data_IF_855940495804
#
_entry.id   IF_855940495804
#
_cell.length_a   1.000
_cell.length_b   1.000
_cell.length_c   1.000
_cell.angle_alpha   90.00
_cell.angle_beta   90.00
_cell.angle_gamma   90.00
#
_symmetry.space_group_name_H-M   'P 1'
#
loop_
_entity.id
_entity.type
_entity.pdbx_description
1 polymer ?
#
# COMPACT_ATOMS: atom_id res chain seq x y z
N UNK A 1 1.39 -20.28 -6.32
CA UNK A 1 1.63 -20.20 -8.27
C UNK A 1 1.11 -19.26 -9.07
N UNK A 2 0.12 -18.11 -8.23
CA UNK A 2 -0.66 -16.72 -8.99
C UNK A 2 0.55 -15.74 -9.18
N UNK A 3 1.23 -15.26 -8.61
CA UNK A 3 2.50 -14.58 -9.02
C UNK A 3 3.10 -14.89 -9.47
N UNK A 4 4.06 -16.64 -9.41
CA UNK A 4 4.84 -16.74 -10.19
C UNK A 4 4.68 -16.81 -11.94
N UNK A 5 3.19 -17.04 -12.33
CA UNK A 5 2.65 -17.28 -13.24
C UNK A 5 2.63 -15.78 -14.05
N UNK A 6 1.73 -14.60 -12.74
CA UNK A 6 1.92 -13.24 -13.77
C UNK A 6 3.59 -12.79 -14.00
N UNK A 7 4.17 -12.87 -13.13
CA UNK A 7 5.51 -12.44 -13.06
C UNK A 7 6.19 -13.06 -14.76
N UNK A 8 6.37 -14.63 -14.84
CA UNK A 8 6.68 -14.96 -16.27
C UNK A 8 5.86 -14.18 -17.33
N UNK A 9 4.41 -14.17 -17.26
CA UNK A 9 4.34 -13.17 -18.19
C UNK A 9 4.28 -11.52 -18.81
N UNK A 10 4.61 -11.14 -17.78
CA UNK A 10 5.83 -9.23 -17.66
C UNK A 10 6.39 -9.56 -17.81
N UNK A 11 7.12 -10.53 -18.02
CA UNK A 11 9.20 -10.90 -18.23
C UNK A 11 9.10 -11.18 -19.76
N UNK A 12 7.77 -11.65 -20.25
CA UNK A 12 7.63 -11.71 -21.79
C UNK A 12 7.01 -10.37 -22.22
N UNK A 13 6.35 -9.60 -21.74
CA UNK A 13 5.89 -8.16 -22.28
C UNK A 13 7.60 -7.22 -23.00
N UNK A 14 7.28 -6.37 -23.88
CA UNK A 14 8.13 -5.14 -24.02
C UNK A 14 8.09 -4.62 -22.90
N UNK A 15 9.20 -3.12 -22.48
CA UNK A 15 9.64 -2.24 -21.58
C UNK A 15 8.10 -1.82 -21.18
N UNK A 16 8.02 -1.95 -19.65
CA UNK A 16 6.61 -1.43 -19.50
C UNK A 16 7.09 0.00 -18.73
N UNK A 17 6.88 0.64 -18.80
CA UNK A 17 6.90 2.20 -18.19
C UNK A 17 5.70 2.66 -17.06
N UNK A 18 5.01 1.83 -16.42
CA UNK A 18 4.50 2.16 -15.34
C UNK A 18 3.79 1.27 -15.32
N UNK A 19 4.02 0.36 -13.90
CA UNK A 19 3.25 -0.62 -13.31
C UNK A 19 2.36 -0.49 -12.38
N UNK A 20 0.96 -0.42 -12.20
CA UNK A 20 0.37 -0.31 -10.98
C UNK A 20 -0.29 -1.31 -10.21
N UNK A 21 -0.23 -1.54 -9.18
CA UNK A 21 -1.13 -2.57 -8.42
C UNK A 21 -2.52 -2.07 -7.43
N UNK A 22 -3.67 -2.72 -7.57
CA UNK A 22 -4.49 -2.13 -7.05
C UNK A 22 -5.30 -2.92 -6.01
N UNK A 23 -4.89 -2.48 -5.09
CA UNK A 23 -5.40 -2.56 -3.15
C UNK A 23 -6.56 -1.94 -2.86
N UNK A 24 -6.99 -2.75 -1.33
CA UNK A 24 -7.71 -1.96 -0.42
C UNK A 24 -7.57 -2.11 0.61
N UNK A 25 -7.22 -1.33 1.68
CA UNK A 25 -7.73 -1.63 2.96
C UNK A 25 -8.78 -1.68 3.96
N UNK A 26 -9.26 -2.70 4.50
CA UNK A 26 -10.76 -3.21 4.66
C UNK A 26 -10.65 -3.96 6.03
N UNK A 27 -12.04 -3.40 6.91
CA UNK A 27 -11.92 -4.09 8.03
C UNK A 27 -12.06 -5.56 8.32
N UNK A 28 -12.07 -6.18 7.22
CA UNK A 28 -11.12 -7.29 7.30
C UNK A 28 -9.90 -7.56 7.05
N UNK A 29 -8.63 -6.90 7.05
CA UNK A 29 -7.99 -7.07 7.28
C UNK A 29 -7.19 -7.06 9.05
N UNK A 30 -7.83 -6.32 9.63
CA UNK A 30 -8.07 -5.88 10.89
C UNK A 30 -8.84 -7.25 11.37
N UNK A 31 -9.86 -7.66 11.45
CA UNK A 31 -10.68 -8.39 11.57
C UNK A 31 -10.29 -9.93 11.70
N UNK A 32 -10.05 -10.15 10.34
CA UNK A 32 -9.34 -11.43 10.04
C UNK A 32 -8.16 -11.68 9.53
N UNK A 33 -7.49 -10.96 8.38
CA UNK A 33 -6.43 -11.30 8.24
C UNK A 33 -4.94 -11.61 9.04
N UNK A 34 -4.94 -10.07 9.52
CA UNK A 34 -3.70 -9.60 10.54
C UNK A 34 -4.05 -10.55 11.85
N UNK A 35 -4.68 -10.79 12.29
CA UNK A 35 -5.08 -12.19 13.49
C UNK A 35 -4.82 -13.62 13.14
N UNK A 36 -5.06 -14.29 11.54
CA UNK A 36 -4.73 -14.80 10.90
C UNK A 36 -3.27 -14.85 10.48
N UNK A 37 -2.67 -14.01 10.37
CA UNK A 37 -1.18 -14.06 9.92
C UNK A 37 -0.18 -14.08 10.96
N UNK A 38 -0.68 -13.39 12.26
CA UNK A 38 -0.11 -13.65 13.47
C UNK A 38 0.31 -14.92 13.98
N UNK A 39 -1.47 -15.67 14.12
CA UNK A 39 -1.65 -16.87 14.70
C UNK A 39 -0.48 -17.89 14.03
N UNK A 40 -0.62 -17.85 12.21
CA UNK A 40 0.23 -18.59 11.75
C UNK A 40 1.99 -18.42 12.09
N UNK A 41 2.32 -16.69 12.15
CA UNK A 41 3.78 -17.04 12.79
C UNK A 41 3.71 -17.04 14.42
N UNK A 42 2.73 -17.43 15.02
CA UNK A 42 2.97 -17.82 16.54
C UNK A 42 3.35 -16.41 17.07
N UNK A 43 2.93 -14.97 16.84
CA UNK A 43 3.22 -14.00 17.39
C UNK A 43 2.34 -13.49 17.70
N UNK A 44 2.15 -12.62 19.09
CA UNK A 44 1.18 -12.02 19.59
C UNK A 44 0.51 -11.08 18.39
N UNK A 45 -0.77 -10.82 18.53
CA UNK A 45 -1.30 -10.02 17.53
C UNK A 45 -1.63 -8.84 18.21
N UNK A 46 -1.29 -7.41 17.70
CA UNK A 46 -1.33 -6.13 17.75
C UNK A 46 -2.42 -5.50 16.86
N UNK A 47 -3.22 -5.17 17.73
CA UNK A 47 -3.90 -4.30 16.64
C UNK A 47 -3.93 -3.17 16.18
N UNK A 48 -4.01 -2.58 14.84
CA UNK A 48 -3.89 -1.59 14.31
C UNK A 48 -5.13 -1.18 13.92
N UNK A 49 -4.98 0.20 12.74
CA UNK A 49 -5.90 0.68 12.58
C UNK A 49 -6.17 0.56 11.22
N UNK A 50 -7.59 0.98 10.57
CA UNK A 50 -7.63 0.80 9.26
C UNK A 50 -8.03 2.37 8.77
N UNK A 51 -7.03 3.13 7.95
CA UNK A 51 -6.76 4.47 7.03
C UNK A 51 -8.45 4.68 6.52
N UNK A 52 -8.99 5.69 7.07
CA UNK A 52 -10.57 6.45 6.57
C UNK A 52 -10.01 7.17 5.21
N UNK A 53 -9.63 6.44 3.84
CA UNK A 53 -9.89 7.52 2.80
C UNK A 53 -9.01 6.51 1.69
N UNK A 54 -8.71 7.23 0.72
CA UNK A 54 -7.97 6.35 -0.30
C UNK A 54 -6.18 6.90 0.25
N UNK A 55 -5.25 5.92 -0.38
CA UNK A 55 -4.08 6.44 0.10
C UNK A 55 -2.80 5.50 -1.31
N UNK A 56 -1.81 6.18 -0.90
CA UNK A 56 -0.97 5.42 -2.41
C UNK A 56 0.11 4.94 -1.50
N UNK A 57 0.98 3.58 -2.05
CA UNK A 57 2.36 3.46 -1.56
C UNK A 57 3.43 3.36 -2.77
N UNK A 58 4.28 4.16 -2.70
CA UNK A 58 5.70 3.82 -3.08
C UNK A 58 6.80 2.94 -3.02
N UNK A 59 7.15 2.69 -3.88
CA UNK A 59 8.88 2.42 -3.75
C UNK A 59 10.08 3.58 -3.34
N UNK A 60 10.65 3.03 -1.40
CA UNK A 60 10.94 3.82 -1.29
C UNK A 60 12.30 3.68 -1.84
N UNK A 61 13.04 2.70 -2.83
CA UNK A 61 13.91 2.86 -3.44
C UNK A 61 14.01 3.88 -4.67
N UNK A 62 12.80 4.20 -5.61
CA UNK A 62 12.00 5.12 -6.62
C UNK A 62 10.77 5.71 -6.24
N UNK A 63 10.87 6.37 -5.27
CA UNK A 63 9.57 7.01 -4.57
C UNK A 63 8.62 7.95 -5.74
N UNK A 64 9.17 8.16 -6.83
CA UNK A 64 8.16 9.24 -7.98
C UNK A 64 7.39 10.12 -7.60
N UNK A 65 7.94 10.99 -6.61
CA UNK A 65 7.06 12.07 -5.76
C UNK A 65 5.62 13.21 -6.57
N UNK A 66 6.25 12.84 -8.19
CA UNK A 66 5.49 14.25 -8.62
C UNK A 66 4.15 13.21 -9.38
N UNK A 67 4.34 12.12 -9.34
CA UNK A 67 3.47 11.22 -10.00
C UNK A 67 2.77 10.53 -8.69
N UNK A 68 3.36 10.27 -7.46
CA UNK A 68 2.08 10.22 -6.36
C UNK A 68 1.02 11.18 -6.10
N UNK A 69 1.97 12.68 -5.92
CA UNK A 69 0.88 13.99 -5.70
C UNK A 69 -0.25 13.82 -7.02
N UNK A 70 0.50 13.01 -8.57
CA UNK A 70 -0.63 13.35 -9.56
C UNK A 70 -1.81 12.52 -9.48
N UNK A 71 -1.49 11.63 -8.43
CA UNK A 71 -2.45 10.11 -8.76
C UNK A 71 -3.52 10.58 -7.37
N UNK A 72 -2.83 11.08 -6.07
CA UNK A 72 -3.49 11.83 -4.88
C UNK A 72 -4.71 13.11 -5.63
N UNK A 73 -4.18 13.77 -6.24
CA UNK A 73 -4.95 15.13 -6.94
C UNK A 73 -5.88 14.54 -7.83
N UNK A 74 -5.83 13.38 -8.47
CA UNK A 74 -6.89 13.09 -9.42
C UNK A 74 -7.81 12.45 -8.47
N UNK A 75 -7.43 11.46 -7.87
CA UNK A 75 -8.53 10.47 -7.03
C UNK A 75 -9.28 11.38 -5.85
N UNK A 76 -8.16 12.60 -4.93
CA UNK A 76 -9.30 13.16 -3.65
C UNK A 76 -10.44 14.03 -4.63
N UNK A 77 -10.49 14.23 -6.27
CA UNK A 77 -11.43 14.73 -7.32
C UNK A 77 -13.13 13.70 -6.64
N UNK A 78 -13.23 12.50 -6.89
CA UNK A 78 -14.02 11.29 -6.98
C UNK A 78 -14.04 10.70 -5.05
N UNK A 79 -12.73 10.27 -4.01
CA UNK A 79 -13.08 10.07 -2.90
C UNK A 79 -12.14 10.76 -1.69
N UNK A 80 -12.22 10.61 -0.79
CA UNK A 80 -11.57 11.28 0.52
C UNK A 80 -10.23 10.46 0.40
N UNK A 81 -9.45 11.41 0.68
CA UNK A 81 -7.87 10.85 0.93
C UNK A 81 -7.51 10.31 2.24
N UNK A 82 -6.69 9.16 2.65
CA UNK A 82 -6.73 9.45 4.18
C UNK A 82 -5.96 10.13 4.69
N UNK A 83 -6.44 10.39 5.94
CA UNK A 83 -5.60 11.18 7.14
C UNK A 83 -4.46 10.29 7.35
N UNK A 84 -3.45 10.90 7.75
CA UNK A 84 -2.25 10.74 8.40
C UNK A 84 -2.99 10.60 10.08
N UNK A 85 -2.68 8.99 11.47
CA UNK A 85 -3.20 9.19 12.29
C UNK A 85 -2.12 10.20 13.35
N UNK A 86 -2.48 10.17 14.79
CA UNK A 86 -1.75 11.19 15.40
C UNK A 86 -0.33 11.35 15.61
N UNK A 87 0.65 10.29 14.84
CA UNK A 87 2.09 10.18 14.94
C UNK A 87 2.31 10.56 13.38
N UNK A 88 1.22 10.54 12.33
CA UNK A 88 1.61 11.38 11.32
C UNK A 88 2.13 9.87 10.45
N UNK A 89 1.18 8.94 10.62
CA UNK A 89 1.40 7.75 9.66
C UNK A 89 0.15 7.48 9.07
N UNK A 90 0.50 6.51 8.08
CA UNK A 90 -0.83 5.42 7.77
C UNK A 90 -0.20 3.99 7.63
N UNK A 91 -0.88 3.49 8.21
CA UNK A 91 -0.41 1.85 8.45
C UNK A 91 0.65 1.82 9.49
N UNK A 92 1.46 2.69 10.09
CA UNK A 92 2.29 2.57 10.92
C UNK A 92 3.82 3.18 9.92
N UNK A 93 3.58 3.50 8.99
CA UNK A 93 4.34 4.03 7.86
C UNK A 93 4.28 5.82 7.95
N UNK A 94 5.49 6.29 8.20
CA UNK A 94 5.53 7.71 8.27
C UNK A 94 5.10 8.20 6.47
N UNK A 95 4.00 9.39 6.56
CA UNK A 95 3.38 9.79 5.96
C UNK A 95 4.36 11.08 5.12
N UNK A 96 4.73 10.78 4.11
CA UNK A 96 5.61 11.54 2.63
C UNK A 96 4.83 12.96 2.54
N UNK A 97 3.79 12.76 1.91
CA UNK A 97 3.12 13.51 1.13
C UNK A 97 1.43 13.56 1.60
N UNK A 98 -0.20 14.16 1.67
CA UNK A 98 -1.00 14.08 1.98
C UNK A 98 -1.05 12.90 1.52
N UNK A 99 -1.69 11.59 1.65
CA UNK A 99 -2.11 10.25 1.23
C UNK A 99 -1.29 9.45 0.52
N UNK A 100 0.59 9.61 0.58
CA UNK A 100 1.39 9.02 0.21
C UNK A 100 2.80 8.22 1.54
N UNK A 101 2.28 7.06 1.89
CA UNK A 101 3.33 6.26 2.15
C UNK A 101 4.34 5.56 1.07
N UNK A 102 5.60 5.29 1.97
CA UNK A 102 6.31 4.81 1.13
C UNK A 102 6.75 3.25 1.98
N UNK A 103 7.16 2.25 1.29
CA UNK A 103 7.79 0.54 1.12
C UNK A 103 9.15 0.07 0.95
N UNK A 104 9.99 -0.54 1.38
CA UNK A 104 10.65 -1.17 0.45
C UNK A 104 10.25 -2.29 0.01
N UNK A 105 9.88 -2.43 -1.98
CA UNK A 105 9.56 -3.38 -2.46
C UNK A 105 10.39 -4.64 -2.53
N UNK A 106 11.19 -4.65 -2.39
CA UNK A 106 12.11 -5.80 -2.56
C UNK A 106 12.37 -6.33 -1.44
N UNK A 107 12.46 -6.17 -0.19
CA UNK A 107 12.40 -6.67 0.92
C UNK A 107 11.52 -7.13 2.27
N UNK A 108 10.30 -7.70 1.41
CA UNK A 108 9.14 -8.37 1.55
C UNK A 108 9.13 -9.55 2.40
#
# INVERSE_FOLDING_TARGET
EESANLRALVASLPEVLVHVDLHETTDSDETEFRPALAARDGIEYIEGMIPDGFYTVGDTENPQPEFQAAVIASVEKVTHIAPADDEGKIIGSDVTQHGVINYPMKKL
#
